data_IF_961140940187
#
_entry.id   IF_961140940187
#
_cell.length_a   1.000
_cell.length_b   1.000
_cell.length_c   1.000
_cell.angle_alpha   90.00
_cell.angle_beta   90.00
_cell.angle_gamma   90.00
#
_symmetry.space_group_name_H-M   'P 1'
#
loop_
_entity.id
_entity.type
_entity.pdbx_description
1 polymer ?
#
# COMPACT_ATOMS: atom_id res chain seq x y z
N UNK A 1 -32.35 -23.52 12.48
CA UNK A 1 -30.94 -23.85 12.46
C UNK A 1 -30.77 -23.73 14.02
N UNK A 2 -29.28 -24.48 14.69
CA UNK A 2 -29.33 -24.39 15.80
C UNK A 2 -29.24 -22.94 16.86
N UNK A 3 -29.02 -22.83 17.90
CA UNK A 3 -28.82 -21.33 18.58
C UNK A 3 -27.42 -21.41 18.71
N UNK A 4 -26.85 -22.17 18.52
CA UNK A 4 -25.14 -22.26 17.94
C UNK A 4 -25.27 -21.93 16.87
N UNK A 5 -25.54 -22.15 16.19
CA UNK A 5 -25.43 -21.76 14.16
C UNK A 5 -25.38 -20.09 14.08
N UNK A 6 -26.90 -19.80 14.51
CA UNK A 6 -27.18 -18.51 14.60
C UNK A 6 -25.86 -17.98 15.65
N UNK A 7 -25.42 -17.85 16.79
CA UNK A 7 -24.33 -17.03 17.19
C UNK A 7 -23.32 -17.21 16.58
N UNK A 8 -22.66 -17.90 15.83
CA UNK A 8 -21.35 -17.99 15.63
C UNK A 8 -21.65 -17.04 13.82
N UNK A 9 -22.98 -17.23 13.22
CA UNK A 9 -23.10 -16.70 12.34
C UNK A 9 -22.94 -14.79 12.58
N UNK A 10 -23.86 -14.55 13.89
CA UNK A 10 -23.92 -13.21 14.54
C UNK A 10 -22.63 -12.42 14.63
N UNK A 11 -21.84 -13.36 15.00
CA UNK A 11 -20.04 -13.41 15.33
C UNK A 11 -19.40 -12.86 14.22
N UNK A 12 -19.63 -13.66 13.22
CA UNK A 12 -18.81 -13.65 11.86
C UNK A 12 -18.99 -12.24 11.50
N UNK A 13 -20.40 -12.13 11.43
CA UNK A 13 -20.51 -10.58 11.08
C UNK A 13 -20.56 -9.74 11.79
N UNK A 14 -21.01 -9.20 12.85
CA UNK A 14 -19.56 -7.87 13.74
C UNK A 14 -18.39 -7.94 13.45
N UNK A 15 -17.28 -9.48 13.56
CA UNK A 15 -15.73 -8.71 13.06
C UNK A 15 -16.01 -8.86 11.55
N UNK A 16 -16.64 -9.09 10.80
CA UNK A 16 -16.73 -8.84 9.38
C UNK A 16 -16.95 -7.04 9.31
N UNK A 17 -17.78 -6.36 10.39
CA UNK A 17 -17.84 -4.92 10.50
C UNK A 17 -16.84 -4.43 11.05
N UNK A 18 -16.58 -4.53 12.49
CA UNK A 18 -15.19 -3.96 13.01
C UNK A 18 -14.19 -4.07 12.09
N UNK A 19 -13.25 -4.83 11.55
CA UNK A 19 -12.59 -5.10 10.51
C UNK A 19 -12.52 -4.13 9.63
N UNK A 20 -13.79 -3.89 8.92
CA UNK A 20 -14.12 -3.04 7.83
C UNK A 20 -14.11 -1.52 8.47
N UNK A 21 -14.39 -1.37 9.42
CA UNK A 21 -14.38 0.05 10.38
C UNK A 21 -13.16 -0.04 10.84
N UNK A 22 -12.23 -0.87 10.97
CA UNK A 22 -10.88 -0.60 11.94
C UNK A 22 -9.64 -0.02 10.29
N UNK A 23 -10.20 -0.29 9.21
CA UNK A 23 -9.37 -0.68 8.01
C UNK A 23 -10.07 0.99 7.23
N UNK A 24 -11.19 1.85 7.56
CA UNK A 24 -11.79 2.69 7.20
C UNK A 24 -10.62 3.91 8.41
N UNK A 25 -10.79 3.60 9.62
CA UNK A 25 -10.29 4.49 10.72
C UNK A 25 -9.24 4.48 10.29
N UNK A 26 -8.14 3.26 9.85
CA UNK A 26 -7.11 3.73 9.76
C UNK A 26 -6.37 4.56 8.52
N UNK A 27 -7.25 4.44 7.69
CA UNK A 27 -7.14 5.01 6.36
C UNK A 27 -7.37 6.40 6.09
N UNK A 28 -8.13 7.06 7.18
CA UNK A 28 -8.90 8.00 7.05
C UNK A 28 -7.40 8.72 8.48
N UNK A 29 -7.46 7.65 9.48
CA UNK A 29 -6.12 8.29 10.62
C UNK A 29 -5.01 8.70 9.45
N UNK A 30 -4.79 7.68 8.37
CA UNK A 30 -3.34 7.92 8.05
C UNK A 30 -3.39 9.31 6.74
N UNK A 31 -4.28 9.19 6.58
CA UNK A 31 -4.83 10.87 5.09
C UNK A 31 -5.08 11.95 6.08
N UNK A 32 -5.10 12.04 7.69
CA UNK A 32 -5.32 13.24 8.49
C UNK A 32 -3.73 13.00 8.69
N UNK A 33 -2.99 12.51 9.22
CA UNK A 33 -1.66 12.53 9.36
C UNK A 33 -0.88 13.18 8.30
N UNK A 34 -0.94 12.66 6.77
CA UNK A 34 -0.39 13.05 5.98
C UNK A 34 -0.78 14.58 5.90
N UNK A 35 -2.02 14.98 5.71
CA UNK A 35 -2.63 16.15 5.55
C UNK A 35 -2.07 17.02 6.82
N UNK A 36 -2.15 16.87 8.01
CA UNK A 36 -1.71 17.55 8.85
C UNK A 36 -0.53 17.83 9.02
N UNK A 37 0.76 16.49 8.62
CA UNK A 37 2.40 17.34 8.38
C UNK A 37 2.82 17.49 7.15
N UNK A 38 2.26 17.40 6.19
CA UNK A 38 2.00 17.94 4.96
C UNK A 38 3.44 18.07 4.72
N UNK A 39 3.68 19.40 5.38
CA UNK A 39 5.38 19.70 5.02
C UNK A 39 6.47 19.06 5.50
N UNK A 40 6.50 18.54 6.64
CA UNK A 40 7.41 17.18 7.25
C UNK A 40 7.66 16.49 6.10
N UNK A 41 6.57 15.51 5.68
CA UNK A 41 6.50 14.39 4.67
C UNK A 41 7.15 15.02 3.15
N UNK A 42 6.99 16.52 2.75
CA UNK A 42 7.76 16.57 1.52
C UNK A 42 8.94 16.67 2.23
N UNK A 43 9.05 17.44 3.21
CA UNK A 43 10.69 17.59 3.44
C UNK A 43 11.26 16.13 3.70
N UNK A 44 11.03 15.52 4.48
CA UNK A 44 11.61 14.12 4.38
C UNK A 44 11.80 13.18 3.35
N UNK A 45 10.69 13.10 2.39
CA UNK A 45 10.86 12.79 1.26
C UNK A 45 12.07 13.74 0.34
N UNK A 46 11.81 14.92 -0.12
CA UNK A 46 12.39 15.76 -0.61
C UNK A 46 13.96 15.39 -0.53
N UNK A 47 14.45 15.56 0.79
CA UNK A 47 15.66 15.21 1.46
C UNK A 47 16.35 13.38 0.96
N UNK A 48 15.44 12.76 1.24
CA UNK A 48 15.60 11.25 0.76
C UNK A 48 16.16 11.22 -0.78
N UNK A 49 15.33 11.77 -1.75
CA UNK A 49 15.41 12.16 -2.97
C UNK A 49 16.91 12.96 -3.64
N UNK A 50 16.91 13.91 -2.76
CA UNK A 50 18.32 15.04 -3.11
C UNK A 50 19.31 13.87 -2.59
N UNK A 51 19.23 13.23 -1.61
CA UNK A 51 20.57 12.19 -0.97
C UNK A 51 20.50 11.23 -2.38
N UNK A 52 19.61 10.58 -2.55
CA UNK A 52 19.84 9.89 -3.91
C UNK A 52 20.45 10.24 -5.29
N UNK A 53 20.15 11.43 -5.11
CA UNK A 53 21.10 12.15 -6.56
C UNK A 53 22.55 13.09 -6.30
N UNK A 54 22.51 13.00 -4.99
CA UNK A 54 23.63 12.91 -4.64
C UNK A 54 24.89 11.55 -4.64
N UNK A 55 24.55 10.60 -4.26
CA UNK A 55 25.19 9.63 -4.35
C UNK A 55 25.31 9.19 -5.74
N UNK A 56 24.74 9.17 -7.13
CA UNK A 56 24.70 9.21 -8.06
C UNK A 56 25.45 10.20 -8.80
N UNK A 57 25.98 11.26 -8.02
CA UNK A 57 26.62 12.16 -8.57
C UNK A 57 28.47 11.66 -8.03
N UNK A 58 28.29 11.67 -6.85
CA UNK A 58 29.88 10.82 -6.32
C UNK A 58 30.09 9.48 -7.43
N UNK A 59 29.05 8.65 -7.73
CA UNK A 59 29.26 7.64 -8.05
C UNK A 59 29.65 7.84 -9.46
N UNK A 60 29.16 8.84 -10.31
CA UNK A 60 29.90 9.04 -11.32
C UNK A 60 31.05 9.84 -11.29
N UNK A 61 31.62 10.77 -10.58
CA UNK A 61 32.73 11.12 -10.52
C UNK A 61 33.73 10.17 -9.84
N UNK A 62 33.39 9.48 -9.06
CA UNK A 62 33.94 7.93 -8.38
C UNK A 62 34.84 7.49 -9.33
N UNK A 63 33.73 7.16 -10.42
CA UNK A 63 34.04 5.95 -12.07
C UNK A 63 34.91 7.22 -12.76
N UNK A 64 34.63 8.17 -12.89
CA UNK A 64 35.77 9.38 -13.87
C UNK A 64 36.98 8.79 -13.02
N UNK A 65 37.49 9.10 -12.25
CA UNK A 65 38.26 9.16 -10.85
C UNK A 65 39.47 7.69 -12.09
N UNK A 66 38.25 6.79 -11.44
CA UNK A 66 38.60 5.48 -11.12
C UNK A 66 39.86 5.06 -12.53
N UNK A 67 39.15 5.59 -13.92
CA UNK A 67 39.31 5.21 -14.99
C UNK A 67 40.15 6.89 -15.88
N UNK A 68 40.70 7.55 -14.64
CA UNK A 68 41.58 8.85 -15.41
C UNK A 68 41.09 9.46 -16.34
N UNK A 69 39.57 9.62 -16.13
CA UNK A 69 38.46 10.44 -16.80
C UNK A 69 38.64 12.03 -16.42
N UNK A 70 38.87 12.34 -17.26
CA UNK A 70 38.11 13.97 -16.67
C UNK A 70 36.78 14.29 -16.76
N UNK A 71 36.75 15.20 -15.42
CA UNK A 71 35.41 15.05 -15.04
C UNK A 71 34.28 16.60 -15.61
N UNK A 72 34.17 16.67 -16.80
CA UNK A 72 33.14 17.81 -17.33
C UNK A 72 31.85 18.53 -16.76
N UNK A 73 31.83 19.58 -16.39
CA UNK A 73 29.95 19.81 -15.65
C UNK A 73 29.24 19.36 -16.23
N UNK A 74 29.27 20.00 -17.54
CA UNK A 74 28.36 19.71 -18.41
C UNK A 74 27.73 18.31 -18.30
N UNK A 75 28.71 17.15 -18.84
CA UNK A 75 28.63 15.97 -18.73
C UNK A 75 28.13 15.32 -17.87
N UNK A 76 28.71 15.95 -16.72
CA UNK A 76 27.73 15.33 -15.52
C UNK A 76 25.88 15.83 -15.19
N UNK A 77 25.80 17.13 -15.71
CA UNK A 77 25.03 17.47 -15.66
C UNK A 77 23.35 16.69 -16.77
N UNK A 78 24.17 16.68 -17.61
CA UNK A 78 23.46 16.21 -18.38
C UNK A 78 23.42 14.52 -18.08
N UNK A 79 24.22 14.29 -17.36
CA UNK A 79 24.00 12.06 -17.13
C UNK A 79 22.76 12.71 -16.03
N UNK A 80 23.11 13.62 -15.05
CA UNK A 80 22.31 13.40 -14.11
C UNK A 80 20.24 14.12 -14.28
N UNK A 81 20.47 14.90 -15.70
CA UNK A 81 19.40 14.88 -15.95
C UNK A 81 18.45 13.51 -17.09
N UNK A 82 19.39 13.29 -17.56
CA UNK A 82 18.39 11.25 -17.80
C UNK A 82 18.40 10.74 -16.75
N UNK A 83 18.96 10.43 -15.35
CA UNK A 83 18.60 9.66 -14.32
C UNK A 83 17.50 10.33 -13.48
N UNK A 84 17.55 11.55 -13.65
CA UNK A 84 16.17 12.16 -13.11
C UNK A 84 14.72 12.17 -13.55
N UNK A 85 15.00 12.32 -15.18
CA UNK A 85 13.75 11.54 -16.16
C UNK A 85 13.55 10.14 -15.64
N UNK A 86 14.39 9.19 -15.65
CA UNK A 86 14.33 7.77 -15.15
C UNK A 86 13.27 7.14 -13.89
N UNK A 87 14.22 8.08 -13.06
CA UNK A 87 13.66 8.08 -11.74
C UNK A 87 11.78 8.46 -11.60
N UNK A 88 11.92 9.58 -12.02
CA UNK A 88 10.89 10.54 -12.25
C UNK A 88 9.42 9.76 -13.19
N UNK A 89 10.16 8.52 -14.27
CA UNK A 89 8.94 8.00 -14.68
C UNK A 89 8.62 6.59 -14.12
N UNK A 90 9.77 6.13 -13.09
CA UNK A 90 9.78 5.06 -12.42
C UNK A 90 9.02 4.96 -11.20
N UNK A 91 9.03 6.92 -10.61
CA UNK A 91 7.67 7.13 -9.53
C UNK A 91 6.27 7.31 -10.06
N UNK A 92 6.03 7.81 -11.07
CA UNK A 92 5.08 7.64 -11.96
C UNK A 92 4.58 5.96 -12.20
N UNK A 93 5.12 5.25 -12.59
CA UNK A 93 4.71 3.76 -12.98
C UNK A 93 4.44 2.82 -11.98
N UNK A 94 5.04 3.65 -10.45
CA UNK A 94 5.13 2.88 -9.17
C UNK A 94 3.19 3.55 -9.02
N UNK A 95 3.35 4.89 -9.08
CA UNK A 95 1.93 5.47 -8.87
C UNK A 95 0.90 5.07 -9.14
N UNK A 96 1.26 4.37 -10.31
CA UNK A 96 -0.28 3.70 -11.79
C UNK A 96 -0.37 2.92 -11.14
N UNK A 97 0.99 1.58 -10.70
CA UNK A 97 1.13 0.27 -10.38
C UNK A 97 0.38 0.24 -9.25
N UNK A 98 0.09 1.46 -7.80
CA UNK A 98 -0.62 1.11 -6.82
C UNK A 98 -2.04 0.62 -7.09
N UNK A 99 -2.70 1.32 -8.06
CA UNK A 99 -4.15 0.55 -8.60
C UNK A 99 -3.91 -1.21 -8.11
N UNK A 100 -4.03 -1.59 -7.02
CA UNK A 100 -4.39 -3.23 -7.00
C UNK A 100 -4.30 -4.08 -7.76
N UNK A 101 -2.81 -4.89 -7.60
CA UNK A 101 -2.61 -5.99 -8.53
C UNK A 101 -4.16 -7.35 -8.51
N UNK A 102 -4.62 -7.67 -9.44
CA UNK A 102 -5.65 -8.37 -9.52
C UNK A 102 -4.77 -10.24 -8.94
N UNK A 103 -4.94 -10.32 -7.89
CA UNK A 103 -4.80 -11.81 -7.00
C UNK A 103 -4.91 -12.98 -8.43
N UNK A 104 -3.10 -13.68 -8.22
CA UNK A 104 -3.41 -14.18 -9.27
C UNK A 104 -4.05 -15.89 -8.26
N UNK A 105 -5.00 -16.22 -8.85
CA UNK A 105 -5.88 -17.76 -8.36
C UNK A 105 -5.77 -19.17 -8.67
N UNK A 106 -5.85 -20.26 -8.18
CA UNK A 106 -6.28 -21.69 -8.70
C UNK A 106 -7.14 -21.78 -9.63
N UNK A 107 -7.58 -22.23 -10.82
CA UNK A 107 -8.87 -22.50 -11.51
C UNK A 107 -9.89 -22.95 -10.92
N UNK A 108 -10.08 -23.51 -9.36
CA UNK A 108 -11.10 -23.91 -9.07
C UNK A 108 -11.40 -22.42 -7.91
N UNK A 109 -10.01 -21.75 -7.40
CA UNK A 109 -10.75 -20.44 -6.44
C UNK A 109 -11.52 -19.79 -7.61
N UNK A 110 -11.15 -19.60 -9.04
CA UNK A 110 -11.59 -18.56 -9.84
C UNK A 110 -13.22 -19.45 -9.95
N UNK A 111 -13.09 -20.63 -9.78
CA UNK A 111 -14.65 -20.73 -10.41
C UNK A 111 -15.54 -20.41 -9.17
N UNK A 112 -14.98 -20.54 -7.74
CA UNK A 112 -15.73 -20.00 -6.78
C UNK A 112 -15.74 -18.66 -6.75
N UNK A 113 -14.67 -17.74 -7.08
CA UNK A 113 -15.09 -16.19 -7.21
C UNK A 113 -16.59 -16.38 -8.46
N UNK A 114 -16.28 -16.67 -9.32
CA UNK A 114 -17.53 -16.45 -10.34
C UNK A 114 -18.84 -16.81 -10.05
N UNK A 115 -18.26 -18.37 -9.14
CA UNK A 115 -20.27 -18.71 -8.65
C UNK A 115 -20.67 -17.65 -7.49
N UNK A 116 -19.76 -17.05 -6.49
CA UNK A 116 -20.08 -16.63 -5.48
C UNK A 116 -20.93 -14.77 -6.01
N UNK A 117 -19.54 -14.46 -7.09
CA UNK A 117 -20.18 -12.87 -7.49
C UNK A 117 -21.93 -12.86 -7.95
N UNK A 118 -21.75 -14.11 -8.93
CA UNK A 118 -22.92 -14.24 -9.51
C UNK A 118 -24.41 -14.96 -8.74
N UNK A 119 -23.77 -14.45 -7.60
CA UNK A 119 -24.70 -15.31 -6.66
C UNK A 119 -25.57 -14.13 -5.76
N UNK A 120 -24.18 -12.84 -5.17
CA UNK A 120 -24.54 -12.02 -5.08
C UNK A 120 -24.95 -10.59 -5.88
N UNK A 121 -24.65 -10.40 -7.00
CA UNK A 121 -25.56 -9.47 -7.86
C UNK A 121 -27.12 -9.74 -8.38
N UNK A 122 -27.53 -11.09 -8.24
CA UNK A 122 -28.56 -11.83 -8.12
C UNK A 122 -29.42 -11.33 -7.33
N UNK A 123 -29.30 -10.76 -6.30
CA UNK A 123 -30.09 -10.68 -5.04
C UNK A 123 -29.59 -8.99 -4.76
N UNK A 124 -28.80 -8.33 -4.81
CA UNK A 124 -28.24 -7.05 -4.81
C UNK A 124 -28.70 -6.00 -5.78
N UNK A 125 -28.80 -4.80 -5.46
CA UNK A 125 -29.69 -4.07 -6.65
C UNK A 125 -28.37 -2.73 -6.98
N UNK A 126 -28.02 -2.61 -7.70
CA UNK A 126 -27.05 -1.26 -8.29
C UNK A 126 -27.20 -0.04 -6.85
N UNK A 127 -27.87 0.08 -6.46
CA UNK A 127 -27.80 1.30 -4.94
C UNK A 127 -27.62 0.29 -3.61
N UNK A 128 -27.39 -0.71 -3.84
CA UNK A 128 -26.49 -1.28 -2.42
C UNK A 128 -25.50 -0.94 -2.04
N UNK A 129 -25.38 -0.81 -0.77
CA UNK A 129 -24.05 -0.38 -0.37
C UNK A 129 -23.07 -1.52 -0.53
N UNK A 130 -23.03 -2.40 -0.87
CA UNK A 130 -22.19 -3.40 -0.69
C UNK A 130 -21.89 -4.01 -2.45
N UNK A 131 -22.62 -2.98 -3.33
CA UNK A 131 -22.40 -3.31 -4.94
C UNK A 131 -20.84 -3.14 -5.32
N UNK A 132 -20.37 -1.63 -5.12
CA UNK A 132 -19.18 -1.11 -5.63
C UNK A 132 -18.64 -2.19 -4.42
N UNK A 133 -18.19 -2.76 -3.96
CA UNK A 133 -17.47 -3.86 -3.06
C UNK A 133 -17.31 -4.32 -3.88
N UNK A 134 -18.57 -5.14 -4.64
CA UNK A 134 -18.43 -6.36 -4.93
C UNK A 134 -17.92 -6.89 -6.28
N UNK A 135 -17.98 -5.41 -6.78
CA UNK A 135 -17.62 -5.70 -8.51
C UNK A 135 -15.90 -5.26 -8.21
N UNK A 136 -15.59 -4.15 -7.15
CA UNK A 136 -13.97 -4.53 -6.69
C UNK A 136 -13.59 -5.17 -6.78
N UNK A 137 -14.28 -6.26 -5.87
CA UNK A 137 -13.58 -7.91 -5.25
C UNK A 137 -13.25 -8.69 -6.44
N UNK A 138 -14.20 -8.56 -7.29
CA UNK A 138 -14.67 -9.90 -8.41
C UNK A 138 -13.39 -9.36 -9.33
N UNK A 139 -13.22 -7.86 -9.49
CA UNK A 139 -12.39 -7.36 -10.97
C UNK A 139 -10.59 -7.66 -9.99
N UNK A 140 -10.79 -7.60 -8.93
CA UNK A 140 -9.18 -7.74 -8.34
C UNK A 140 -8.85 -9.38 -7.77
N UNK A 141 -10.06 -10.71 -8.14
CA UNK A 141 -10.02 -11.81 -7.76
C UNK A 141 -9.94 -12.10 -6.21
N UNK A 142 -10.26 -11.41 -5.41
CA UNK A 142 -10.37 -11.09 -3.94
C UNK A 142 -11.45 -12.45 -3.45
N UNK A 143 -11.13 -12.99 -3.65
CA UNK A 143 -12.33 -14.54 -2.94
C UNK A 143 -12.73 -14.32 -1.77
N UNK A 144 -12.07 -14.20 -0.67
CA UNK A 144 -12.31 -13.69 0.68
C UNK A 144 -13.17 -12.87 1.08
N UNK A 145 -12.80 -11.64 -0.06
CA UNK A 145 -13.96 -10.82 0.39
C UNK A 145 -15.05 -10.70 -0.26
N UNK A 146 -15.37 -11.71 -1.41
CA UNK A 146 -16.64 -11.74 -1.98
C UNK A 146 -17.11 -13.08 -0.75
N UNK A 147 -16.72 -13.81 -0.50
CA UNK A 147 -17.64 -14.53 0.68
C UNK A 147 -17.63 -13.98 1.78
N UNK A 148 -17.05 -13.02 2.52
CA UNK A 148 -18.04 -12.06 3.55
C UNK A 148 -19.04 -11.25 3.06
N UNK A 149 -18.53 -10.94 1.95
CA UNK A 149 -19.93 -9.70 0.72
C UNK A 149 -21.40 -10.54 1.29
N UNK A 150 -21.21 -12.34 0.38
CA UNK A 150 -22.40 -13.63 0.55
C UNK A 150 -22.47 -13.44 1.98
N UNK A 151 -22.06 -13.18 2.86
CA UNK A 151 -22.65 -13.78 4.12
C UNK A 151 -23.33 -12.48 4.71
N UNK A 152 -22.76 -11.27 4.33
CA UNK A 152 -23.65 -10.27 4.84
C UNK A 152 -25.17 -10.47 3.86
N UNK A 153 -24.99 -10.27 2.67
CA UNK A 153 -25.70 -10.23 1.73
C UNK A 153 -27.14 -11.35 2.44
N UNK A 154 -26.90 -12.62 2.33
CA UNK A 154 -27.15 -13.96 2.65
C UNK A 154 -28.56 -13.52 4.20
N UNK A 155 -27.69 -12.41 5.15
CA UNK A 155 -28.01 -12.17 6.32
C UNK A 155 -29.33 -11.18 6.34
N UNK A 156 -28.83 -10.02 5.61
CA UNK A 156 -29.90 -9.10 5.28
C UNK A 156 -31.42 -9.56 4.34
N UNK A 157 -31.04 -10.75 3.55
CA UNK A 157 -32.17 -11.41 2.73
C UNK A 157 -32.54 -12.09 3.81
N UNK A 158 -32.21 -12.49 4.63
CA UNK A 158 -32.69 -13.93 5.86
C UNK A 158 -32.77 -14.64 4.64
N UNK A 159 -31.91 -14.96 3.68
CA UNK A 159 -31.64 -16.18 3.19
C UNK A 159 -30.58 -17.26 3.49
N UNK A 160 -30.43 -17.30 5.18
CA UNK A 160 -29.07 -17.68 5.53
C UNK A 160 -29.20 -19.30 4.83
N UNK A 161 -28.27 -19.75 4.10
CA UNK A 161 -28.24 -21.06 3.65
C UNK A 161 -28.34 -22.31 4.49
N UNK A 162 -29.18 -22.84 4.23
CA UNK A 162 -30.15 -24.03 5.45
C UNK A 162 -28.86 -25.39 5.98
N UNK A 163 -27.76 -25.21 5.14
CA UNK A 163 -26.54 -26.03 5.41
C UNK A 163 -25.07 -24.87 5.77
N UNK A 164 -25.43 -23.81 6.26
CA UNK A 164 -23.79 -23.34 6.70
C UNK A 164 -23.04 -24.52 8.23
N UNK A 165 -22.19 -25.02 7.93
CA UNK A 165 -21.53 -25.80 8.80
C UNK A 165 -20.48 -24.70 10.20
N UNK A 166 -20.53 -25.09 11.45
CA UNK A 166 -20.05 -24.83 11.84
C UNK A 166 -18.59 -25.00 12.08
N UNK A 167 -17.80 -25.28 11.21
CA UNK A 167 -16.68 -25.81 10.85
C UNK A 167 -15.85 -24.93 10.08
N UNK A 168 -16.92 -24.42 9.58
CA UNK A 168 -16.47 -23.24 8.08
C UNK A 168 -16.83 -22.16 9.09
N UNK A 169 -17.84 -21.74 9.58
CA UNK A 169 -17.66 -20.56 10.22
C UNK A 169 -16.78 -20.44 11.25
N UNK A 170 -16.77 -21.05 12.34
CA UNK A 170 -15.45 -21.36 13.29
C UNK A 170 -13.75 -21.07 12.31
N UNK A 171 -13.57 -21.40 11.37
CA UNK A 171 -12.53 -21.14 10.63
C UNK A 171 -12.69 -19.90 9.86
N UNK A 172 -13.68 -19.20 9.61
CA UNK A 172 -13.96 -17.52 9.22
C UNK A 172 -13.69 -17.06 10.22
N UNK A 173 -14.54 -16.71 11.01
CA UNK A 173 -14.20 -16.18 12.35
C UNK A 173 -12.81 -16.22 13.03
N UNK A 174 -11.77 -17.09 12.64
CA UNK A 174 -10.24 -17.48 13.57
C UNK A 174 -9.85 -16.56 12.38
N UNK A 175 -9.84 -16.51 11.42
CA UNK A 175 -9.35 -15.90 10.17
C UNK A 175 -9.37 -14.28 10.36
N UNK A 176 -10.68 -13.93 10.57
CA UNK A 176 -11.00 -12.43 10.75
C UNK A 176 -10.30 -11.98 11.90
N UNK A 177 -10.08 -12.44 13.09
CA UNK A 177 -9.42 -12.74 14.05
C UNK A 177 -8.39 -11.98 14.28
N UNK A 178 -7.24 -12.84 13.40
CA UNK A 178 -5.98 -12.80 13.20
C UNK A 178 -6.50 -11.23 11.83
N UNK A 179 -6.85 -11.08 11.08
CA UNK A 179 -7.07 -9.83 10.03
C UNK A 179 -6.71 -8.52 11.39
N UNK A 180 -7.73 -8.70 11.82
CA UNK A 180 -8.02 -7.98 13.15
C UNK A 180 -7.01 -7.25 13.92
N UNK A 181 -6.61 -8.15 14.50
CA UNK A 181 -5.25 -8.37 15.24
C UNK A 181 -4.06 -7.86 14.60
N UNK A 182 -3.70 -7.74 12.92
CA UNK A 182 -2.63 -7.75 12.32
C UNK A 182 -3.00 -6.40 12.13
N UNK A 183 -3.97 -5.69 12.11
CA UNK A 183 -4.60 -4.45 11.62
C UNK A 183 -4.06 -3.12 12.47
N UNK A 184 -5.19 -3.79 13.39
CA UNK A 184 -4.54 -3.08 15.11
C UNK A 184 -2.53 -2.79 15.09
N UNK A 185 -1.80 -3.91 15.13
CA UNK A 185 -0.85 -4.31 15.76
C UNK A 185 0.16 -3.64 14.47
N UNK A 186 -0.41 -3.22 13.26
CA UNK A 186 0.62 -2.72 11.76
C UNK A 186 1.07 -1.30 12.51
N UNK A 187 0.47 -0.42 12.83
CA UNK A 187 0.55 1.30 12.70
C UNK A 187 1.75 1.67 14.12
N UNK A 188 2.85 1.45 13.84
CA UNK A 188 3.31 2.49 14.82
C UNK A 188 3.00 3.95 14.27
N UNK A 189 1.96 4.56 14.99
CA UNK A 189 1.23 6.29 14.65
C UNK A 189 2.92 6.89 14.15
N UNK A 190 2.82 7.39 13.11
CA UNK A 190 4.12 8.20 12.24
C UNK A 190 3.62 9.35 13.14
N UNK A 191 4.21 9.88 14.10
CA UNK A 191 4.07 11.42 14.84
C UNK A 191 4.89 12.06 14.13
N UNK A 192 4.79 13.16 14.69
CA UNK A 192 5.45 14.46 14.19
C UNK A 192 6.99 14.11 14.57
N UNK A 193 7.08 13.74 15.67
CA UNK A 193 8.60 13.68 16.43
C UNK A 193 9.00 12.45 15.38
N UNK A 194 8.76 11.11 15.10
CA UNK A 194 9.14 10.64 14.22
C UNK A 194 9.75 11.12 12.62
N UNK A 195 8.98 11.90 12.24
CA UNK A 195 9.38 12.96 10.96
C UNK A 195 10.43 13.84 11.25
N UNK A 196 10.07 14.45 12.46
CA UNK A 196 11.25 15.20 12.66
C UNK A 196 12.81 14.76 12.97
N UNK A 197 13.21 13.73 13.89
CA UNK A 197 13.89 12.82 13.82
C UNK A 197 14.38 12.62 12.28
N UNK A 198 13.51 11.78 11.67
CA UNK A 198 14.51 11.52 10.28
C UNK A 198 14.64 12.46 9.41
N UNK A 199 14.15 13.85 9.31
CA UNK A 199 14.35 15.07 9.00
C UNK A 199 16.04 15.46 9.15
N UNK A 200 16.41 15.45 10.71
CA UNK A 200 17.41 15.87 10.68
C UNK A 200 18.71 14.37 10.74
N UNK A 201 17.95 13.34 10.61
CA UNK A 201 18.83 12.09 9.99
C UNK A 201 19.52 12.43 8.55
N UNK A 202 18.42 13.02 7.81
CA UNK A 202 18.55 13.20 6.52
C UNK A 202 19.67 14.36 6.01
N UNK A 203 19.11 15.69 6.85
CA UNK A 203 19.69 16.43 6.49
C UNK A 203 21.50 16.41 7.30
N UNK A 204 21.82 15.60 8.41
CA UNK A 204 23.17 15.61 8.28
C UNK A 204 23.50 14.10 7.31
N UNK A 205 22.50 13.61 6.96
CA UNK A 205 23.44 12.75 5.71
C UNK A 205 23.54 13.42 4.53
N UNK A 206 22.46 14.35 4.12
CA UNK A 206 22.89 14.99 2.72
C UNK A 206 24.09 15.87 2.83
N UNK A 207 24.27 16.48 4.35
CA UNK A 207 25.78 17.38 4.29
C UNK A 207 26.94 16.62 4.40
N UNK A 208 26.76 15.50 4.97
CA UNK A 208 28.04 14.47 4.72
C UNK A 208 28.13 13.97 3.30
N UNK A 209 27.18 13.44 2.28
CA UNK A 209 27.27 13.70 1.13
C UNK A 209 27.65 14.84 0.07
N UNK A 210 27.62 15.94 0.73
CA UNK A 210 27.82 17.22 0.27
C UNK A 210 29.04 17.47 0.17
N UNK A 211 29.69 17.53 1.38
CA UNK A 211 30.91 17.27 1.65
C UNK A 211 31.78 16.51 0.99
N UNK A 212 31.56 15.02 0.75
CA UNK A 212 32.25 14.04 -0.05
C UNK A 212 32.03 14.91 -1.74
N UNK A 213 31.14 15.23 -1.68
CA UNK A 213 30.91 15.76 -3.30
C UNK A 213 31.72 17.04 -3.68
N UNK A 214 32.27 18.03 -2.89
CA UNK A 214 33.17 19.39 -2.56
C UNK A 214 34.56 18.65 -3.31
N UNK A 215 34.49 17.74 -3.04
CA UNK A 215 35.95 17.26 -3.46
C UNK A 215 36.07 17.09 -5.00
N UNK A 216 35.64 16.58 -5.38
CA UNK A 216 34.96 16.28 -6.97
C UNK A 216 34.92 17.78 -7.58
N UNK A 217 33.85 18.58 -7.38
CA UNK A 217 33.76 20.01 -7.66
C UNK A 217 34.97 20.96 -7.76
N UNK A 218 36.14 20.74 -6.80
CA UNK A 218 37.29 21.42 -7.28
C UNK A 218 38.01 20.99 -7.98
N UNK A 219 37.93 19.77 -9.08
CA UNK A 219 38.46 19.18 -9.45
C UNK A 219 37.81 18.84 -11.13
N UNK A 220 36.46 19.23 -10.95
CA UNK A 220 35.95 19.32 -12.31
C UNK A 220 36.15 20.53 -13.30
N UNK A 221 36.34 20.47 -14.45
CA UNK A 221 36.73 20.92 -15.34
C UNK A 221 35.09 22.14 -15.69
N UNK A 222 35.50 23.26 -16.41
CA UNK A 222 33.83 24.02 -17.22
C UNK A 222 34.40 23.32 -18.53
N UNK A 223 33.97 23.19 -19.50
CA UNK A 223 33.62 23.22 -20.75
C UNK A 223 34.64 25.03 -21.44
#
# INVERSE_FOLDING_TARGET
MSTTTNYLINLYRSLIIERDELKNTTEENLNDNYQMYTDLYKEYYGLMVECIFFKKRIAYCQRCKNHHIKIYKEELEGYMDAVKEDYMYELEDLRTHKKRVKKHLSDEDMKQVKKIFKRIIKRIDPNNPLWERTLESYKYNNLNDLIDIEMLVDYDKQSIRKNLDNTYLIAQIERLKKEIESIENRNPKITKEYLEKKIMIYRLYKYNLDKQYSFFEKVMHAC
#
